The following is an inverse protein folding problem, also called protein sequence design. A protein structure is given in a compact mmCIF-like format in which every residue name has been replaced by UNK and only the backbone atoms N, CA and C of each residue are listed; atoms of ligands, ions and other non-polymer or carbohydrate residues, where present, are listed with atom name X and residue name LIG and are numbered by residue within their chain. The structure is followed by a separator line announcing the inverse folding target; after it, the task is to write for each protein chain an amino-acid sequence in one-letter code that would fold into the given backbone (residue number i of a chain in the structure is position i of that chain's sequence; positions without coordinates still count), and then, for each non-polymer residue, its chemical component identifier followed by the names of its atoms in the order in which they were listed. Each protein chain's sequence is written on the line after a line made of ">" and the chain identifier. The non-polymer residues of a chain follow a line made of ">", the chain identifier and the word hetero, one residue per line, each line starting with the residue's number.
data_IF_539609987110
#
_entry.id   IF_539609987110
#
_cell.length_a   1.000
_cell.length_b   1.000
_cell.length_c   1.000
_cell.angle_alpha   90.00
_cell.angle_beta   90.00
_cell.angle_gamma   90.00
#
_symmetry.space_group_name_H-M   'P 1'
#
loop_
_entity.id
_entity.type
_entity.pdbx_description
1 polymer ?
#
# COMPACT_ATOMS: atom_id res chain seq x y z
N UNK A 1 -15.18 -0.46 -22.25
CA UNK A 1 -15.23 0.17 -21.17
C UNK A 1 -14.36 -0.23 -20.14
N UNK A 2 -13.24 0.66 -19.64
CA UNK A 2 -12.38 0.64 -19.01
C UNK A 2 -13.04 -0.39 -17.93
N UNK A 3 -12.23 -1.75 -17.71
CA UNK A 3 -12.28 -2.39 -16.36
C UNK A 3 -11.27 -1.68 -15.45
N UNK A 4 -12.19 -1.33 -14.60
CA UNK A 4 -11.50 -0.68 -13.14
C UNK A 4 -10.92 -1.85 -12.29
N UNK A 5 -10.03 -1.85 -11.23
CA UNK A 5 -9.81 -2.64 -10.29
C UNK A 5 -9.38 -1.94 -8.67
N UNK A 6 -8.87 -2.26 -7.78
CA UNK A 6 -8.68 -1.47 -6.52
C UNK A 6 -7.22 -1.69 -6.32
N UNK A 7 -6.65 -1.20 -5.46
CA UNK A 7 -5.43 -0.78 -5.80
C UNK A 7 -5.30 -0.65 -4.48
N UNK A 8 -4.39 -1.70 -3.33
CA UNK A 8 -3.65 -1.38 -2.07
C UNK A 8 -2.58 -0.81 -2.02
N UNK A 9 -2.11 0.12 -1.41
CA UNK A 9 -0.93 0.36 -0.87
C UNK A 9 -0.45 0.55 0.19
N UNK A 10 0.63 0.19 0.87
CA UNK A 10 1.24 -0.05 2.09
C UNK A 10 2.68 1.04 2.18
N UNK A 11 2.47 1.89 1.55
CA UNK A 11 3.35 3.31 1.62
C UNK A 11 2.63 4.46 2.39
N UNK A 12 3.25 4.84 3.42
CA UNK A 12 2.24 6.16 4.40
C UNK A 12 1.97 6.72 3.62
N UNK A 13 2.43 7.40 2.74
CA UNK A 13 2.17 8.58 1.70
C UNK A 13 1.07 8.26 0.61
N UNK A 14 1.12 7.41 -0.38
CA UNK A 14 0.52 6.56 -0.92
C UNK A 14 1.87 6.70 -2.09
N UNK A 15 1.32 6.55 -3.30
CA UNK A 15 2.12 6.46 -4.87
C UNK A 15 1.48 6.47 -5.92
N UNK A 16 1.94 8.08 -6.31
CA UNK A 16 1.13 8.16 -7.43
C UNK A 16 1.75 7.27 -8.55
N UNK A 17 1.29 6.64 -9.58
CA UNK A 17 1.14 5.68 -11.10
C UNK A 17 0.60 6.50 -11.85
N UNK A 18 2.03 6.53 -12.57
CA UNK A 18 1.93 7.28 -14.15
C UNK A 18 2.21 6.25 -15.29
N UNK A 19 1.21 6.03 -16.15
CA UNK A 19 1.92 5.26 -17.46
C UNK A 19 1.26 5.73 -18.60
N UNK A 20 1.76 6.27 -19.66
CA UNK A 20 1.11 6.38 -21.23
C UNK A 20 0.20 7.77 -20.92
N UNK A 21 0.30 8.77 -19.97
CA UNK A 21 -0.45 10.25 -19.55
C UNK A 21 -1.84 9.40 -18.89
N UNK A 22 -1.67 8.44 -18.55
CA UNK A 22 -2.75 8.26 -17.12
C UNK A 22 -2.00 8.16 -15.78
N UNK A 23 -2.80 9.26 -14.86
CA UNK A 23 -1.65 9.49 -13.55
C UNK A 23 -3.22 9.02 -12.38
N UNK A 24 -2.47 8.24 -11.43
CA UNK A 24 -3.61 8.30 -10.59
C UNK A 24 -2.93 7.94 -9.00
N UNK A 25 -3.69 8.68 -8.23
CA UNK A 25 -2.67 8.92 -7.05
C UNK A 25 -3.18 7.57 -5.94
N UNK A 26 -2.75 6.74 -5.47
CA UNK A 26 -2.68 5.97 -5.03
C UNK A 26 -2.98 6.19 -3.55
N UNK A 27 -4.27 5.85 -2.79
CA UNK A 27 -4.21 6.14 -1.08
C UNK A 27 -2.80 5.25 -0.13
N UNK A 28 -2.36 5.97 0.60
CA UNK A 28 -1.38 4.95 1.93
C UNK A 28 -1.65 4.70 2.55
N UNK A 29 -1.00 4.27 3.57
CA UNK A 29 -1.06 3.89 4.95
C UNK A 29 -1.83 5.16 5.97
N UNK A 30 -1.48 5.98 5.54
CA UNK A 30 -2.10 7.38 6.48
C UNK A 30 -3.29 7.74 5.88
N UNK A 31 -3.62 7.30 5.06
CA UNK A 31 -5.09 7.76 4.60
C UNK A 31 -6.50 7.39 5.03
N UNK A 32 -7.92 7.54 4.82
CA UNK A 32 -8.95 7.58 5.99
C UNK A 32 -9.36 6.17 5.72
N UNK A 33 -8.96 5.71 4.36
CA UNK A 33 -9.53 4.10 4.10
C UNK A 33 -8.63 3.21 4.26
N UNK A 34 -7.99 2.52 5.54
CA UNK A 34 -7.27 1.26 5.54
C UNK A 34 -7.32 0.26 6.31
N UNK A 35 -6.92 -1.07 5.10
CA UNK A 35 -6.99 -2.14 5.69
C UNK A 35 -5.44 -2.76 6.07
N UNK A 36 -5.30 -3.38 6.98
CA UNK A 36 -4.24 -4.29 7.04
C UNK A 36 -2.56 -3.48 6.85
N UNK A 37 -3.01 -2.11 7.26
CA UNK A 37 -1.83 -1.25 6.81
C UNK A 37 -1.90 -0.32 5.63
N UNK A 38 -2.67 -0.78 4.70
CA UNK A 38 -3.05 -0.76 3.11
C UNK A 38 -3.66 0.48 3.14
N UNK A 39 -3.96 1.82 2.64
CA UNK A 39 -4.82 2.32 2.07
C UNK A 39 -5.27 2.03 0.38
N UNK A 40 -6.83 1.65 0.40
CA UNK A 40 -7.41 1.18 -0.52
C UNK A 40 -7.86 2.16 -1.69
N UNK A 41 -6.99 1.86 -2.78
CA UNK A 41 -7.67 3.06 -3.65
C UNK A 41 -9.45 2.13 -5.28
N UNK A 42 -10.10 2.85 -5.52
CA UNK A 42 -11.01 2.17 -6.29
C UNK A 42 -10.75 3.23 -7.01
N UNK A 43 -11.14 2.47 -8.63
CA UNK A 43 -11.33 2.93 -9.65
C UNK A 43 -10.15 2.95 -10.59
N UNK A 44 -9.52 2.45 -10.26
CA UNK A 44 -8.07 2.64 -11.11
C UNK A 44 -7.92 1.53 -12.43
N UNK A 45 -7.60 2.11 -13.20
CA UNK A 45 -8.12 1.46 -15.14
C UNK A 45 -6.65 0.38 -15.00
N UNK A 46 -7.03 -0.75 -15.22
CA UNK A 46 -6.65 -1.93 -15.42
C UNK A 46 -5.29 -2.33 -16.21
N UNK A 47 -5.74 -2.07 -17.61
CA UNK A 47 -4.44 -1.88 -18.09
C UNK A 47 -3.37 -1.18 -17.72
N UNK A 48 -3.74 0.28 -17.07
CA UNK A 48 -2.66 1.18 -17.02
C UNK A 48 -1.92 0.41 -15.96
N UNK A 49 -2.67 0.10 -14.93
CA UNK A 49 -1.97 -0.20 -13.46
C UNK A 49 -1.31 -1.66 -14.01
N UNK A 50 -1.53 -2.73 -15.08
CA UNK A 50 -1.24 -3.81 -15.29
C UNK A 50 0.12 -3.54 -16.14
N UNK A 51 0.55 -2.69 -17.05
CA UNK A 51 1.41 -2.05 -17.28
C UNK A 51 2.59 -1.39 -16.49
N UNK A 52 2.02 -0.54 -15.97
CA UNK A 52 3.16 0.08 -14.83
C UNK A 52 3.33 -0.61 -13.92
N UNK A 53 2.94 -1.73 -13.55
CA UNK A 53 3.40 -3.11 -12.13
C UNK A 53 4.70 -3.74 -13.45
N UNK A 54 4.18 -3.77 -14.75
CA UNK A 54 5.13 -4.69 -15.34
C UNK A 54 6.55 -3.80 -15.43
N UNK A 55 6.51 -2.24 -15.64
CA UNK A 55 7.43 -2.05 -15.80
C UNK A 55 8.05 -1.85 -14.07
N UNK A 56 7.59 -1.80 -13.14
CA UNK A 56 8.22 -1.49 -11.80
C UNK A 56 8.07 -3.21 -11.20
N UNK A 57 7.89 -4.11 -11.83
CA UNK A 57 8.13 -5.43 -10.89
C UNK A 57 9.11 -5.63 -10.22
N UNK A 58 10.31 -5.20 -10.04
CA UNK A 58 11.28 -5.41 -10.09
C UNK A 58 11.92 -4.04 -8.56
N UNK A 59 11.12 -3.08 -8.34
CA UNK A 59 10.80 -2.46 -7.27
C UNK A 59 10.33 -3.33 -5.99
N UNK A 60 10.96 -2.89 -4.91
CA UNK A 60 10.45 -3.37 -3.30
C UNK A 60 9.21 -3.36 -3.19
N UNK A 61 8.33 -2.18 -3.66
CA UNK A 61 7.23 -2.09 -3.24
C UNK A 61 6.35 -3.27 -4.01
N UNK A 62 6.98 -3.38 -5.14
CA UNK A 62 6.37 -4.56 -6.13
C UNK A 62 6.52 -5.92 -5.22
N UNK A 63 7.71 -5.97 -5.94
CA UNK A 63 8.45 -7.49 -5.17
C UNK A 63 7.69 -7.99 -3.49
N UNK A 64 8.03 -6.63 -2.94
CA UNK A 64 7.19 -6.95 -1.29
C UNK A 64 6.04 -7.00 -1.05
N UNK A 65 5.03 -6.81 -1.80
CA UNK A 65 3.54 -6.56 -2.33
C UNK A 65 2.79 -5.80 -1.25
N UNK A 66 4.01 -4.42 -1.46
CA UNK A 66 3.62 -3.58 -0.62
C UNK A 66 2.50 -2.36 -1.14
N UNK A 67 2.23 -2.93 -2.75
CA UNK A 67 1.23 -2.39 -3.65
C UNK A 67 1.01 -3.23 -4.40
N UNK A 68 -0.10 -3.70 -4.58
CA UNK A 68 -0.95 -4.94 -5.38
C UNK A 68 -2.24 -4.69 -5.79
N UNK A 69 -2.60 -5.26 -7.13
CA UNK A 69 -4.21 -5.07 -7.28
C UNK A 69 -5.57 -5.94 -6.97
N UNK A 70 -6.58 -5.75 -7.01
CA UNK A 70 -7.66 -7.00 -7.03
C UNK A 70 -8.87 -6.70 -7.76
N UNK A 71 -9.46 -7.36 -8.68
CA UNK A 71 -10.80 -6.85 -9.20
C UNK A 71 -11.81 -6.49 -8.52
N UNK A 72 -11.59 -6.67 -7.14
CA UNK A 72 -13.11 -6.68 -5.96
C UNK A 72 -12.94 -5.91 -4.87
N UNK A 73 -13.28 -4.98 -4.20
CA UNK A 73 -12.90 -4.59 -2.65
C UNK A 73 -12.50 -4.97 -1.71
N UNK A 74 -13.47 -6.26 -1.92
CA UNK A 74 -13.94 -7.29 -0.80
C UNK A 74 -12.50 -8.00 -1.22
N UNK A 75 -12.21 -8.35 -2.03
CA UNK A 75 -10.71 -9.05 -2.20
C UNK A 75 -9.45 -8.55 -1.89
N UNK A 76 -9.64 -6.81 -2.31
CA UNK A 76 -8.62 -5.90 -2.07
C UNK A 76 -8.43 -6.11 -0.45
N UNK A 77 -9.55 -5.95 0.33
CA UNK A 77 -9.45 -5.83 1.59
C UNK A 77 -9.12 -7.10 2.12
N UNK A 78 -9.62 -8.59 1.78
CA UNK A 78 -8.68 -9.49 2.59
C UNK A 78 -7.85 -9.41 2.18
N UNK A 79 -6.73 -9.52 1.22
CA UNK A 79 -5.66 -9.52 0.52
C UNK A 79 -4.81 -8.52 1.84
N UNK A 80 -5.29 -7.43 1.70
CA UNK A 80 -4.94 -6.65 2.68
C UNK A 80 -4.62 -6.85 4.50
N UNK A 81 -5.73 -7.60 4.71
CA UNK A 81 -5.59 -8.32 5.79
C UNK A 81 -5.13 -9.21 6.34
N UNK A 82 -4.91 -10.27 4.99
CA UNK A 82 -3.53 -11.34 4.99
C UNK A 82 -2.27 -10.70 5.02
N UNK A 83 -2.28 -9.58 4.45
CA UNK A 83 -0.52 -9.36 4.22
C UNK A 83 -0.71 -7.97 5.71
N UNK A 84 -1.42 -8.04 6.45
CA UNK A 84 -0.97 -7.04 7.53
C UNK A 84 0.38 -7.01 8.17
N UNK A 85 1.26 -8.03 8.61
CA UNK A 85 2.56 -8.51 9.00
C UNK A 85 3.24 -7.90 8.09
N UNK A 86 3.00 -7.75 6.98
CA UNK A 86 4.10 -7.20 6.04
C UNK A 86 4.49 -6.05 6.67
N UNK A 87 5.77 -5.81 6.80
CA UNK A 87 6.15 -4.03 6.84
C UNK A 87 6.67 -3.69 5.87
N UNK A 88 6.36 -2.71 5.84
CA UNK A 88 6.88 -1.41 4.74
C UNK A 88 7.96 -0.64 5.41
N UNK A 89 8.96 -0.74 6.49
CA UNK A 89 9.82 -0.38 7.10
C UNK A 89 9.70 0.90 7.33
N UNK A 90 8.12 1.60 6.83
CA UNK A 90 8.22 3.25 7.13
C UNK A 90 7.41 2.98 8.03
N UNK A 91 6.29 2.30 8.73
CA UNK A 91 5.63 2.14 9.70
C UNK A 91 6.36 3.01 10.76
N UNK A 92 5.00 3.54 11.82
CA UNK A 92 5.33 3.87 13.23
C UNK A 92 6.19 3.38 14.33
N UNK A 93 7.42 3.64 14.83
CA UNK A 93 8.44 2.78 15.58
C UNK A 93 7.24 2.15 16.48
N UNK A 94 7.11 1.34 17.40
CA UNK A 94 6.70 0.97 18.64
C UNK A 94 7.20 1.37 19.61
N UNK A 95 5.89 1.64 20.36
CA UNK A 95 6.01 2.53 21.65
C UNK A 95 6.69 2.00 22.57
N UNK A 96 6.66 0.38 23.08
CA UNK A 96 7.42 -0.47 24.01
C UNK A 96 9.04 -0.15 23.68
N UNK A 97 9.51 -0.62 22.25
CA UNK A 97 10.84 -0.59 22.28
C UNK A 97 10.94 0.23 20.64
N UNK A 98 11.16 1.60 21.25
CA UNK A 98 10.92 2.86 19.62
C UNK A 98 12.26 2.19 18.53
N UNK A 99 13.54 1.84 19.36
CA UNK A 99 14.29 1.72 18.91
C UNK A 99 15.67 1.27 19.45
N UNK A 100 16.74 0.25 18.86
CA UNK A 100 17.45 -0.51 19.75
C UNK A 100 18.04 0.72 21.12
N UNK A 101 18.71 0.58 22.32
CA UNK A 101 18.83 1.51 23.03
C UNK A 101 18.07 2.80 23.76
N UNK A 102 16.54 2.84 22.95
CA UNK A 102 15.62 3.65 23.48
C UNK A 102 14.62 2.41 24.23
N UNK A 103 14.83 3.17 25.75
CA UNK A 103 14.00 3.04 26.86
C UNK A 103 12.67 3.93 26.79
N UNK A 104 11.62 3.38 26.88
CA UNK A 104 10.27 3.92 27.58
C UNK A 104 10.50 4.95 28.33
N UNK A 105 10.25 6.49 28.60
CA UNK A 105 10.50 6.35 29.54
C UNK A 105 9.22 6.50 30.65
N UNK A 106 9.35 5.23 31.25
CA UNK A 106 8.06 4.90 32.62
C UNK A 106 8.63 6.43 33.22
N UNK A 107 8.24 7.44 33.04
CA UNK A 107 8.27 8.70 34.14
C UNK A 107 7.02 8.38 34.90
N UNK A 108 6.52 8.15 36.24
CA UNK A 108 6.22 8.75 37.14
C UNK A 108 4.02 8.59 37.39
#
# INVERSE_FOLDING_TARGET
>A
MAETIVVGCKLPNGLVVEQEGYTVTLNGANSSNVVGGYGLTEGVDKDAFEKWLEVHKNQPYVKNELVFAQAKANSAQSKATENASIKSGLEGLPQDKPAPGIEKADGK
#
